data_IF_630025866195
#
_entry.id   IF_630025866195
#
_cell.length_a   1.000
_cell.length_b   1.000
_cell.length_c   1.000
_cell.angle_alpha   90.00
_cell.angle_beta   90.00
_cell.angle_gamma   90.00
#
_symmetry.space_group_name_H-M   'P 1'
#
loop_
_entity.id
_entity.type
_entity.pdbx_description
1 polymer ?
#
# COMPACT_ATOMS: atom_id res chain seq x y z
N UNK A 1 42.92 -11.45 -17.54
CA UNK A 1 42.03 -10.60 -18.68
C UNK A 1 41.19 -10.44 -19.00
N UNK A 2 40.45 -11.75 -19.43
CA UNK A 2 39.15 -11.91 -19.97
C UNK A 2 38.03 -12.09 -19.02
N UNK A 3 38.58 -12.84 -17.78
CA UNK A 3 37.59 -12.88 -16.61
C UNK A 3 37.08 -11.48 -16.45
N UNK A 4 38.21 -10.73 -16.32
CA UNK A 4 37.81 -8.84 -15.85
C UNK A 4 36.90 -7.97 -17.11
N UNK A 5 37.33 -8.98 -17.97
CA UNK A 5 36.16 -8.50 -19.32
C UNK A 5 34.55 -8.64 -19.19
N UNK A 6 34.89 -10.03 -18.61
CA UNK A 6 33.28 -10.85 -18.94
C UNK A 6 32.96 -10.48 -18.10
N UNK A 7 33.79 -10.15 -16.22
CA UNK A 7 32.85 -9.15 -15.55
C UNK A 7 32.24 -8.32 -15.62
N UNK A 8 32.87 -7.03 -16.09
CA UNK A 8 32.25 -5.55 -16.52
C UNK A 8 31.60 -5.51 -17.21
N UNK A 9 31.41 -6.41 -18.28
CA UNK A 9 30.47 -6.95 -19.07
C UNK A 9 28.91 -7.35 -18.71
N UNK A 10 29.15 -8.25 -17.60
CA UNK A 10 28.32 -8.10 -16.62
C UNK A 10 27.27 -7.62 -16.00
N UNK A 11 28.54 -6.64 -15.26
CA UNK A 11 28.09 -5.29 -14.28
C UNK A 11 27.36 -4.53 -15.47
N UNK A 12 27.73 -4.17 -16.66
CA UNK A 12 27.58 -3.70 -17.44
C UNK A 12 26.07 -3.82 -18.03
N UNK A 13 25.80 -5.17 -18.25
CA UNK A 13 24.50 -5.09 -19.03
C UNK A 13 23.56 -5.15 -17.14
N UNK A 14 23.66 -5.75 -16.60
CA UNK A 14 23.23 -5.63 -15.59
C UNK A 14 22.50 -4.12 -15.02
N UNK A 15 23.68 -3.31 -15.01
CA UNK A 15 23.86 -1.73 -15.09
C UNK A 15 22.78 -1.23 -15.91
N UNK A 16 22.57 -1.70 -17.03
CA UNK A 16 21.81 -0.95 -18.28
C UNK A 16 20.55 -1.61 -18.15
N UNK A 17 20.38 -2.83 -17.72
CA UNK A 17 19.07 -3.34 -17.66
C UNK A 17 18.11 -3.08 -16.42
N UNK A 18 18.80 -2.30 -15.88
CA UNK A 18 18.12 -1.63 -14.28
C UNK A 18 17.99 0.00 -14.81
N UNK A 19 19.03 0.77 -15.61
CA UNK A 19 19.15 2.09 -15.67
C UNK A 19 18.68 2.41 -16.47
N UNK A 20 18.01 1.75 -17.87
CA UNK A 20 17.62 2.20 -19.17
C UNK A 20 16.28 2.06 -19.28
N UNK A 21 15.51 1.32 -18.82
CA UNK A 21 14.19 1.35 -18.82
C UNK A 21 13.25 2.77 -18.28
N UNK A 22 13.97 2.88 -16.79
CA UNK A 22 13.95 4.91 -16.69
C UNK A 22 14.18 5.94 -17.57
N UNK A 23 15.24 5.28 -18.16
CA UNK A 23 15.74 6.78 -18.92
C UNK A 23 15.13 6.50 -20.16
N UNK A 24 14.44 5.13 -20.54
CA UNK A 24 13.42 5.59 -21.52
C UNK A 24 12.32 6.28 -21.46
N UNK A 25 11.92 6.79 -20.67
CA UNK A 25 10.08 7.23 -20.29
C UNK A 25 9.04 5.82 -19.98
N UNK A 26 10.44 4.73 -19.95
CA UNK A 26 9.13 3.96 -19.44
C UNK A 26 8.92 3.71 -17.68
N UNK A 27 8.66 5.21 -17.02
CA UNK A 27 7.87 5.52 -16.16
C UNK A 27 6.69 4.32 -16.00
N UNK A 28 6.75 3.84 -15.12
CA UNK A 28 5.20 3.39 -14.70
C UNK A 28 3.81 4.25 -14.33
N UNK A 29 4.31 5.25 -14.60
CA UNK A 29 3.33 6.76 -14.68
C UNK A 29 2.84 7.19 -13.28
N UNK A 30 3.12 6.00 -12.62
CA UNK A 30 2.64 6.18 -10.62
C UNK A 30 3.75 7.14 -10.10
N UNK A 31 3.30 7.78 -9.55
CA UNK A 31 4.02 8.69 -8.30
C UNK A 31 4.26 8.51 -7.46
N UNK A 32 5.89 8.72 -7.03
CA UNK A 32 6.13 8.82 -5.47
C UNK A 32 6.03 9.63 -4.61
N UNK A 33 5.15 8.82 -3.24
CA UNK A 33 4.45 9.93 -1.94
C UNK A 33 4.99 9.35 -1.13
N UNK A 34 5.58 10.86 -0.23
CA UNK A 34 6.25 10.11 1.29
C UNK A 34 5.08 9.98 2.39
N UNK A 35 5.16 8.90 3.45
CA UNK A 35 4.36 9.37 4.56
C UNK A 35 5.00 10.45 4.99
N UNK A 36 3.98 11.18 5.78
CA UNK A 36 4.02 12.73 6.70
C UNK A 36 3.81 12.23 8.33
N UNK A 37 3.74 13.05 9.11
CA UNK A 37 3.99 12.66 10.40
C UNK A 37 2.36 11.89 10.62
N UNK A 38 2.80 10.93 11.53
CA UNK A 38 1.37 10.15 12.49
C UNK A 38 1.13 10.79 13.63
N UNK A 39 -0.10 11.09 14.45
CA UNK A 39 -0.38 11.82 15.77
C UNK A 39 -1.84 10.84 15.97
N UNK A 40 -1.67 10.25 16.99
CA UNK A 40 -2.80 9.34 17.68
C UNK A 40 -3.09 9.60 18.90
N UNK A 41 -4.36 10.47 19.39
CA UNK A 41 -4.81 10.77 20.51
C UNK A 41 -4.61 9.24 21.69
N UNK A 42 -4.08 9.78 23.10
CA UNK A 42 -4.41 8.58 23.76
C UNK A 42 -5.14 7.78 23.81
N UNK A 43 -6.62 8.34 23.88
CA UNK A 43 -8.10 7.34 23.70
C UNK A 43 -7.88 6.78 22.09
N UNK A 44 -7.48 7.18 21.13
CA UNK A 44 -7.54 6.39 20.07
C UNK A 44 -6.59 5.36 19.68
N UNK A 45 -5.51 4.87 20.93
CA UNK A 45 -4.46 4.19 20.80
C UNK A 45 -4.52 2.68 21.19
N UNK A 46 -3.87 1.37 20.87
CA UNK A 46 -4.16 0.74 21.77
C UNK A 46 -4.59 -0.59 20.69
N UNK A 47 -4.82 -1.76 20.99
CA UNK A 47 -4.67 -2.67 20.97
C UNK A 47 -6.75 -3.54 20.63
N UNK A 48 -6.89 -3.88 19.41
CA UNK A 48 -8.39 -4.45 19.30
C UNK A 48 -8.24 -5.47 18.87
N UNK A 49 -8.85 -6.34 19.47
CA UNK A 49 -9.70 -7.78 19.15
C UNK A 49 -10.79 -7.53 18.22
N UNK A 50 -10.43 -8.39 16.89
CA UNK A 50 -11.66 -8.44 15.92
C UNK A 50 -12.29 -9.91 16.13
N UNK A 51 -11.85 -10.50 16.91
CA UNK A 51 -12.05 -11.82 17.32
C UNK A 51 -11.25 -13.37 16.39
N UNK A 52 -11.60 -14.59 16.85
CA UNK A 52 -10.60 -15.45 16.28
C UNK A 52 -9.14 -15.26 16.54
N UNK A 53 -8.62 -14.43 17.47
CA UNK A 53 -7.30 -14.46 17.84
C UNK A 53 -6.59 -13.32 16.56
N UNK A 54 -7.44 -12.91 15.87
CA UNK A 54 -6.89 -11.38 15.25
C UNK A 54 -7.01 -10.16 15.93
N UNK A 55 -6.02 -9.74 16.19
CA UNK A 55 -6.00 -8.14 16.51
C UNK A 55 -5.12 -7.22 15.60
N UNK A 56 -5.61 -5.81 15.63
CA UNK A 56 -5.44 -4.64 15.18
C UNK A 56 -4.98 -3.65 16.03
N UNK A 57 -3.87 -3.04 15.88
CA UNK A 57 -3.38 -1.75 16.75
C UNK A 57 -2.51 -0.69 15.88
N UNK A 58 -3.49 0.30 16.57
CA UNK A 58 -3.01 1.73 15.84
C UNK A 58 -2.11 2.47 17.37
N UNK A 59 -0.45 2.70 16.49
CA UNK A 59 -0.53 4.10 17.74
C UNK A 59 0.51 4.98 16.80
N UNK A 60 1.74 5.27 16.92
CA UNK A 60 2.62 6.56 16.15
C UNK A 60 3.99 5.92 15.57
N UNK A 61 3.68 4.18 16.15
CA UNK A 61 4.60 3.57 15.20
C UNK A 61 3.57 3.17 13.94
N UNK A 62 2.44 2.93 13.36
CA UNK A 62 1.77 2.54 12.49
C UNK A 62 0.75 1.51 12.77
N UNK A 63 0.37 1.00 12.19
CA UNK A 63 -1.01 0.62 11.88
C UNK A 63 -0.39 -1.34 12.00
N UNK A 64 -0.66 -1.84 12.42
CA UNK A 64 -0.62 -3.52 12.90
C UNK A 64 -1.12 -4.31 12.77
N UNK A 65 -1.66 -5.00 11.89
CA UNK A 65 -2.63 -6.26 11.85
C UNK A 65 -1.68 -7.67 11.94
N UNK A 66 -2.64 -8.71 12.99
CA UNK A 66 -1.89 -9.94 13.57
C UNK A 66 -3.04 -10.81 13.88
N UNK A 67 -2.33 -12.37 13.48
CA UNK A 67 -3.34 -13.44 13.97
C UNK A 67 -2.25 -14.03 15.38
N UNK A 68 -2.98 -13.99 16.56
CA UNK A 68 -2.02 -14.26 17.75
C UNK A 68 -0.80 -13.56 17.80
N UNK A 69 0.46 -14.10 17.76
CA UNK A 69 1.75 -13.49 18.06
C UNK A 69 2.38 -13.23 16.27
N UNK A 70 1.80 -13.66 15.07
CA UNK A 70 1.97 -13.78 14.17
C UNK A 70 2.00 -12.94 13.18
N UNK A 71 2.26 -11.88 12.69
CA UNK A 71 1.82 -10.70 11.86
C UNK A 71 1.47 -10.56 10.36
N UNK A 72 0.49 -10.01 10.58
CA UNK A 72 -0.11 -10.64 8.72
C UNK A 72 0.31 -8.86 7.88
N UNK A 73 0.05 -7.77 8.73
CA UNK A 73 0.44 -6.75 8.20
C UNK A 73 0.79 -5.28 8.72
N UNK A 74 1.17 -5.02 8.02
CA UNK A 74 1.63 -3.51 8.82
C UNK A 74 2.27 -2.59 7.82
N UNK A 75 1.77 -1.17 8.43
CA UNK A 75 1.79 0.19 7.75
C UNK A 75 3.99 0.81 7.91
N UNK A 76 4.16 1.86 6.92
CA UNK A 76 5.16 2.47 7.57
C UNK A 76 5.36 2.54 9.14
N UNK A 77 6.81 2.33 9.74
CA UNK A 77 6.79 2.33 10.71
C UNK A 77 7.39 4.39 10.95
N UNK A 78 6.79 4.41 11.92
CA UNK A 78 6.95 5.89 12.43
C UNK A 78 6.89 7.16 11.70
N UNK A 79 5.44 6.96 10.73
CA UNK A 79 5.04 7.83 9.46
C UNK A 79 3.12 7.40 9.59
N UNK A 80 2.45 8.31 8.55
CA UNK A 80 1.15 8.05 8.26
C UNK A 80 1.09 6.70 7.41
N UNK A 81 -0.04 6.36 7.88
CA UNK A 81 -0.50 5.23 7.25
C UNK A 81 -0.71 5.48 5.60
N UNK A 82 -1.29 6.47 5.45
CA UNK A 82 -2.24 6.98 4.53
C UNK A 82 -1.86 8.49 4.05
N UNK A 83 -1.80 8.66 2.90
CA UNK A 83 -2.06 9.85 2.29
C UNK A 83 -3.48 10.32 1.65
N UNK A 84 -3.87 11.40 1.45
CA UNK A 84 -4.52 12.15 0.65
C UNK A 84 -4.29 12.77 -0.79
N UNK A 85 -4.01 12.68 -1.95
CA UNK A 85 -4.09 13.14 -2.97
C UNK A 85 -4.99 13.49 -3.83
N UNK A 86 -4.83 15.02 -4.28
CA UNK A 86 -5.66 15.50 -5.38
C UNK A 86 -4.97 16.07 -6.43
N UNK A 87 -5.55 15.78 -7.88
CA UNK A 87 -5.22 15.15 -9.12
C UNK A 87 -6.21 14.73 -10.04
N UNK A 88 -5.32 14.11 -10.91
CA UNK A 88 -5.76 13.07 -11.77
C UNK A 88 -4.82 12.33 -12.19
N UNK A 89 -5.72 11.10 -13.27
CA UNK A 89 -5.25 10.43 -14.15
C UNK A 89 -5.27 9.96 -15.66
N UNK A 90 -4.45 10.51 -16.01
CA UNK A 90 -4.63 9.97 -17.62
C UNK A 90 -4.27 8.84 -18.08
N UNK A 91 -4.52 8.95 -19.31
CA UNK A 91 -4.27 7.10 -20.12
C UNK A 91 -5.26 6.24 -20.06
N UNK A 92 -4.89 5.06 -20.61
CA UNK A 92 -5.58 3.63 -20.23
C UNK A 92 -4.69 2.88 -20.31
N UNK A 93 -4.17 1.40 -19.91
CA UNK A 93 -3.89 0.40 -19.85
C UNK A 93 -2.25 0.85 -19.48
N UNK A 94 -1.09 0.57 -20.13
CA UNK A 94 0.01 0.84 -20.06
C UNK A 94 0.62 2.13 -20.02
N UNK A 95 -0.13 3.12 -20.48
CA UNK A 95 -0.08 4.41 -20.56
C UNK A 95 -0.54 5.22 -19.67
N UNK A 96 -1.04 4.71 -18.44
CA UNK A 96 -1.70 5.90 -17.22
C UNK A 96 -0.48 6.58 -16.66
N UNK A 97 -0.53 7.50 -16.41
CA UNK A 97 0.34 8.46 -15.75
C UNK A 97 -0.94 9.38 -14.50
N UNK A 98 -0.03 9.27 -13.89
CA UNK A 98 -0.46 10.28 -12.33
C UNK A 98 -0.14 11.51 -12.71
N UNK A 99 -1.15 12.28 -11.91
CA UNK A 99 -0.74 13.80 -11.88
C UNK A 99 -1.14 14.66 -10.58
N UNK A 100 -0.51 14.97 -10.01
CA UNK A 100 -0.38 15.13 -8.89
C UNK A 100 -0.50 16.38 -8.29
N UNK A 101 -1.30 17.11 -7.95
CA UNK A 101 -1.35 18.70 -7.78
C UNK A 101 -0.85 19.03 -6.15
N UNK A 102 -1.43 17.98 -4.87
CA UNK A 102 -1.62 18.28 -3.83
C UNK A 102 -1.73 16.83 -2.63
N UNK A 103 -1.13 17.00 -1.92
CA UNK A 103 -0.90 15.93 -1.20
C UNK A 103 -1.22 16.60 0.50
N UNK A 104 -2.14 15.44 0.89
CA UNK A 104 -1.56 15.85 2.28
C UNK A 104 -1.41 14.27 3.33
N UNK A 105 -0.37 14.40 3.88
CA UNK A 105 0.13 13.02 4.42
C UNK A 105 0.27 13.00 5.78
N UNK A 106 0.08 13.69 6.58
CA UNK A 106 0.10 14.00 7.79
C UNK A 106 -1.24 13.78 8.96
N UNK A 107 -1.48 12.74 9.25
CA UNK A 107 -2.76 12.15 9.77
C UNK A 107 -2.75 12.30 11.18
N UNK A 108 -3.12 13.04 11.76
CA UNK A 108 -4.15 12.95 12.94
C UNK A 108 -5.60 11.81 13.32
N UNK A 109 -5.02 11.31 14.22
CA UNK A 109 -6.08 10.92 14.83
C UNK A 109 -6.56 11.15 16.18
N UNK A 110 -8.03 11.45 16.47
CA UNK A 110 -8.73 11.39 17.80
C UNK A 110 -9.60 10.90 18.28
N UNK A 111 -9.81 9.95 17.40
CA UNK A 111 -11.41 8.86 17.67
C UNK A 111 -11.19 7.30 17.27
N UNK A 112 -11.37 6.64 17.97
CA UNK A 112 -11.42 5.14 17.92
C UNK A 112 -13.08 4.81 18.20
N UNK A 113 -13.57 3.91 17.61
CA UNK A 113 -14.94 3.41 17.87
C UNK A 113 -14.93 1.60 17.79
N UNK A 114 -15.37 0.89 18.04
CA UNK A 114 -15.03 -0.24 18.35
C UNK A 114 -16.38 -0.99 18.37
N UNK A 115 -16.48 -2.12 17.47
CA UNK A 115 -18.02 -2.53 17.23
C UNK A 115 -17.41 -4.79 17.03
N UNK A 116 -18.32 -5.30 17.31
CA UNK A 116 -18.17 -6.28 16.89
C UNK A 116 -17.19 -6.81 15.55
N UNK A 117 -16.11 -7.19 15.51
CA UNK A 117 -15.86 -7.43 14.38
C UNK A 117 -14.83 -6.51 13.71
N UNK A 118 -15.33 -5.20 14.00
CA UNK A 118 -15.12 -4.11 13.39
C UNK A 118 -14.28 -2.91 14.12
N UNK A 119 -13.23 -2.64 13.67
CA UNK A 119 -12.61 -1.04 14.34
C UNK A 119 -12.32 0.27 13.47
N UNK A 120 -12.70 1.30 14.47
CA UNK A 120 -12.85 2.63 12.64
C UNK A 120 -12.15 3.61 13.70
N UNK A 121 -10.41 4.19 13.25
CA UNK A 121 -10.23 5.14 13.61
C UNK A 121 -10.92 6.43 12.60
N UNK A 122 -10.55 7.45 13.41
CA UNK A 122 -11.25 9.11 12.62
C UNK A 122 -10.08 9.96 13.17
N UNK A 123 -10.38 10.79 12.19
CA UNK A 123 -9.22 12.07 12.06
C UNK A 123 -9.21 12.82 11.06
N UNK A 124 -8.10 13.61 10.46
CA UNK A 124 -7.68 14.34 9.65
C UNK A 124 -6.13 14.22 8.69
N UNK A 125 -6.64 13.72 7.71
CA UNK A 125 -5.26 14.43 6.68
C UNK A 125 -5.10 15.54 6.64
N UNK A 126 -3.99 16.14 6.17
CA UNK A 126 -3.44 17.36 6.54
C UNK A 126 -2.10 17.52 5.61
N UNK A 127 -2.18 18.89 4.88
CA UNK A 127 -1.11 19.64 5.06
C UNK A 127 -1.05 20.92 5.29
N UNK A 128 0.09 21.94 4.74
CA UNK A 128 0.33 23.31 5.28
C UNK A 128 -1.10 24.56 5.51
N UNK A 129 -2.03 23.98 4.60
CA UNK A 129 -3.13 24.52 3.63
C UNK A 129 -4.26 23.93 3.88
N UNK A 130 -4.54 22.87 3.66
CA UNK A 130 -5.78 22.17 3.55
C UNK A 130 -6.24 20.80 4.43
N UNK A 131 -7.20 20.69 4.87
CA UNK A 131 -7.52 19.59 5.78
C UNK A 131 -8.72 18.34 5.12
N UNK A 132 -8.77 17.16 5.15
CA UNK A 132 -9.82 16.75 4.57
C UNK A 132 -9.34 15.71 6.07
N UNK A 133 -11.35 15.25 6.02
CA UNK A 133 -11.76 14.36 7.10
C UNK A 133 -11.15 12.71 6.59
N UNK A 134 -10.46 11.97 7.20
CA UNK A 134 -9.98 10.59 7.51
C UNK A 134 -10.70 9.44 8.26
N UNK A 135 -10.70 8.77 7.36
CA UNK A 135 -10.74 7.19 8.48
C UNK A 135 -10.16 6.30 8.11
N UNK A 136 -9.77 5.24 8.93
CA UNK A 136 -9.62 3.80 8.36
C UNK A 136 -10.11 2.78 9.22
N UNK A 137 -10.71 1.79 8.41
CA UNK A 137 -11.60 1.25 8.83
C UNK A 137 -11.54 -0.60 9.00
N UNK A 138 -11.03 -1.19 9.99
CA UNK A 138 -10.55 -2.76 9.68
C UNK A 138 -11.55 -3.39 10.19
N UNK A 139 -12.00 -4.57 9.26
CA UNK A 139 -13.46 -5.40 9.67
C UNK A 139 -12.67 -6.84 9.37
N UNK A 140 -13.03 -7.91 10.07
CA UNK A 140 -12.78 -9.31 9.71
C UNK A 140 -14.37 -9.83 9.14
N UNK A 141 -13.96 -10.55 7.51
CA UNK A 141 -15.14 -10.96 6.90
C UNK A 141 -14.27 -12.25 6.55
N UNK A 142 -15.48 -13.23 7.13
CA UNK A 142 -15.17 -14.29 6.92
C UNK A 142 -13.21 -14.84 7.11
N UNK A 143 -12.66 -15.60 6.22
CA UNK A 143 -10.99 -15.65 6.19
C UNK A 143 -10.32 -14.45 5.88
N UNK A 144 -10.90 -13.69 5.79
CA UNK A 144 -10.05 -12.13 5.46
C UNK A 144 -10.41 -11.15 5.83
N UNK A 145 -8.73 -10.28 6.26
CA UNK A 145 -9.21 -9.01 7.42
C UNK A 145 -9.32 -8.10 6.10
N UNK A 146 -10.35 -6.45 5.97
CA UNK A 146 -10.39 -6.08 5.17
C UNK A 146 -10.45 -4.41 5.85
N UNK A 147 -8.97 -3.84 5.29
CA UNK A 147 -8.61 -2.26 5.37
C UNK A 147 -9.49 -1.64 4.69
N UNK A 148 -9.84 -0.49 4.63
CA UNK A 148 -10.50 0.18 4.29
C UNK A 148 -9.85 1.83 4.79
N UNK A 149 -8.95 2.47 4.02
CA UNK A 149 -8.72 3.67 4.06
C UNK A 149 -9.52 5.17 3.20
N UNK A 150 -9.92 5.54 3.72
CA UNK A 150 -10.74 6.64 3.27
C UNK A 150 -10.42 8.88 3.63
N UNK A 151 -10.16 9.08 2.90
CA UNK A 151 -10.29 10.79 2.51
C UNK A 151 -11.16 11.21 1.92
N UNK A 152 -12.36 11.69 2.56
CA UNK A 152 -13.00 12.04 2.31
C UNK A 152 -13.00 13.63 1.37
N UNK A 153 -13.20 13.65 -0.05
CA UNK A 153 -12.97 15.19 -0.81
C UNK A 153 -11.31 14.81 -1.52
N UNK A 154 -10.83 13.42 -1.32
CA UNK A 154 -9.58 13.17 -2.02
C UNK A 154 -9.98 13.00 -3.35
N UNK A 155 -9.20 12.98 -4.61
CA UNK A 155 -9.14 12.51 -5.77
C UNK A 155 -8.44 10.72 -5.89
N UNK A 156 -6.97 10.69 -4.69
CA UNK A 156 -7.09 9.58 -4.48
C UNK A 156 -6.62 9.17 -3.00
N UNK A 157 -6.48 8.29 -2.63
CA UNK A 157 -5.75 7.67 -1.42
C UNK A 157 -4.72 6.90 -1.65
N UNK A 158 -3.62 7.01 -1.21
CA UNK A 158 -2.28 6.34 -0.90
C UNK A 158 -2.19 5.69 0.51
N UNK A 159 -2.05 4.13 0.51
CA UNK A 159 -2.09 3.28 2.15
C UNK A 159 -0.18 2.94 1.60
N UNK A 160 0.26 3.39 2.89
CA UNK A 160 1.52 3.17 2.70
C UNK A 160 2.46 2.08 3.89
N UNK A 161 2.53 0.71 3.15
CA UNK A 161 2.85 -0.31 3.63
C UNK A 161 4.31 -0.52 4.21
N UNK A 162 4.83 -1.55 5.06
CA UNK A 162 5.90 -1.64 5.38
C UNK A 162 6.59 -2.24 4.14
N UNK A 163 7.93 -1.95 3.42
CA UNK A 163 8.18 -3.02 2.17
C UNK A 163 8.55 -4.47 2.98
N UNK A 164 8.60 -5.09 1.64
CA UNK A 164 8.46 -6.42 1.85
C UNK A 164 9.20 -6.68 0.54
N UNK A 165 10.43 -6.64 0.53
CA UNK A 165 11.33 -7.42 -0.54
C UNK A 165 10.93 -8.33 -1.00
N UNK A 166 10.10 -9.79 -0.71
CA UNK A 166 9.65 -10.73 -1.42
C UNK A 166 8.38 -10.83 -1.83
N UNK A 167 7.89 -9.05 -1.93
CA UNK A 167 6.46 -8.93 -2.78
C UNK A 167 6.50 -9.51 -4.14
N UNK A 168 5.64 -10.61 -4.43
CA UNK A 168 5.43 -11.85 -5.91
C UNK A 168 4.29 -11.35 -6.38
N UNK A 169 3.92 -10.24 -7.35
CA UNK A 169 2.51 -10.08 -8.48
C UNK A 169 2.07 -11.05 -8.37
N UNK A 170 0.52 -11.46 -8.50
CA UNK A 170 -0.29 -12.62 -9.20
C UNK A 170 -1.60 -12.19 -9.90
N UNK A 171 -1.71 -12.81 -11.59
CA UNK A 171 -2.39 -12.92 -11.65
C UNK A 171 -4.26 -12.95 -11.89
N UNK A 172 -4.82 -12.30 -12.35
CA UNK A 172 -4.79 -11.51 -13.31
C UNK A 172 -4.01 -10.37 -13.21
N UNK A 173 -4.07 -9.36 -11.96
CA UNK A 173 -3.83 -8.05 -11.18
C UNK A 173 -2.60 -8.16 -11.65
N UNK A 174 -1.05 -8.62 -11.15
CA UNK A 174 0.04 -7.97 -11.61
C UNK A 174 0.94 -9.27 -11.95
N UNK A 175 1.55 -9.12 -12.54
CA UNK A 175 2.73 -10.26 -13.50
C UNK A 175 2.72 -10.82 -12.50
N UNK A 176 3.11 -12.28 -12.31
CA UNK A 176 3.52 -13.22 -11.70
C UNK A 176 5.09 -13.23 -11.40
N UNK A 177 5.80 -12.38 -10.75
CA UNK A 177 7.03 -12.48 -10.64
C UNK A 177 7.40 -10.62 -9.65
N UNK A 178 8.40 -11.39 -8.83
CA UNK A 178 8.63 -10.02 -7.84
C UNK A 178 8.64 -8.88 -8.33
N UNK A 179 8.28 -7.69 -7.24
CA UNK A 179 8.02 -7.11 -8.06
C UNK A 179 8.58 -5.67 -7.84
N UNK A 180 9.68 -6.08 -6.74
CA UNK A 180 10.64 -5.31 -6.20
C UNK A 180 11.71 -3.99 -7.42
N UNK A 181 11.86 -2.47 -6.85
CA UNK A 181 12.41 -2.17 -7.14
C UNK A 181 11.56 -0.90 -8.44
N UNK A 182 10.15 -1.03 -8.90
CA UNK A 182 9.22 -0.56 -9.30
C UNK A 182 8.25 -0.23 -9.26
N UNK A 183 7.38 0.48 -10.16
CA UNK A 183 6.30 0.42 -9.55
C UNK A 183 5.10 -0.22 -10.88
N UNK A 184 3.88 -0.64 -10.33
CA UNK A 184 3.06 -1.08 -11.21
C UNK A 184 1.56 -0.56 -11.21
N UNK A 185 0.50 -0.91 -12.24
CA UNK A 185 -0.80 -0.66 -12.71
C UNK A 185 -1.29 -2.04 -12.13
N UNK A 186 -1.72 -2.33 -11.25
CA UNK A 186 -2.80 -3.38 -10.69
C UNK A 186 -4.04 -3.44 -11.33
N UNK A 187 -4.06 -4.27 -12.08
CA UNK A 187 -5.46 -5.05 -13.55
C UNK A 187 -5.33 -3.66 -14.06
N UNK A 188 -6.63 -4.01 -15.26
CA UNK A 188 -6.66 -3.39 -16.57
C UNK A 188 -8.26 -3.04 -16.81
N UNK A 189 -8.68 -3.35 -15.32
CA UNK A 189 -10.21 -3.44 -15.71
C UNK A 189 -11.03 -3.08 -14.29
N UNK A 190 -12.36 -2.71 -14.38
CA UNK A 190 -13.18 -2.22 -13.61
C UNK A 190 -13.35 -2.62 -11.92
N UNK A 191 -12.79 -4.19 -12.04
CA UNK A 191 -13.04 -4.92 -10.96
C UNK A 191 -11.81 -4.98 -9.96
N UNK A 192 -12.58 -5.02 -8.96
CA UNK A 192 -11.34 -5.07 -7.59
C UNK A 192 -10.35 -6.53 -7.94
N UNK A 193 -9.00 -6.36 -7.97
CA UNK A 193 -7.90 -7.09 -7.60
C UNK A 193 -8.06 -8.12 -6.58
N UNK A 194 -8.56 -9.29 -6.18
CA UNK A 194 -8.70 -9.66 -5.08
C UNK A 194 -7.60 -10.50 -4.40
N UNK A 195 -6.66 -11.33 -5.49
CA UNK A 195 -5.43 -11.57 -5.26
C UNK A 195 -4.21 -10.94 -6.00
N UNK A 196 -4.04 -9.64 -5.33
CA UNK A 196 -3.05 -8.96 -6.07
C UNK A 196 -1.79 -9.14 -6.23
N UNK A 197 -0.87 -9.36 -4.91
CA UNK A 197 0.20 -9.45 -4.75
C UNK A 197 0.31 -10.80 -3.41
N UNK A 198 1.12 -11.34 -3.24
CA UNK A 198 1.72 -12.38 -2.04
C UNK A 198 2.69 -11.08 -1.28
N UNK A 199 3.21 -11.32 0.17
CA UNK A 199 3.90 -10.58 0.40
C UNK A 199 5.02 -12.03 1.40
N UNK A 200 5.79 -11.27 1.65
CA UNK A 200 7.25 -11.96 2.46
C UNK A 200 6.52 -12.99 3.44
N UNK A 201 5.25 -12.36 4.16
CA UNK A 201 5.24 -12.85 5.09
C UNK A 201 3.74 -14.19 5.07
N UNK A 202 3.57 -14.22 3.60
CA UNK A 202 2.98 -15.46 3.12
C UNK A 202 1.60 -14.61 3.37
N UNK A 203 0.73 -13.76 3.32
CA UNK A 203 -0.34 -12.75 3.35
C UNK A 203 -0.65 -12.58 2.04
N UNK A 204 -1.75 -12.65 1.07
CA UNK A 204 -2.50 -12.50 -0.07
C UNK A 204 -2.59 -11.55 0.50
N UNK A 205 -2.13 -10.21 -0.90
CA UNK A 205 -3.10 -8.90 -0.41
C UNK A 205 -3.75 -8.65 -1.63
N UNK A 206 -5.24 -7.95 -1.68
CA UNK A 206 -5.84 -7.99 -2.75
C UNK A 206 -5.86 -5.92 -3.20
N UNK A 207 -6.13 -5.28 -4.05
CA UNK A 207 -6.14 -4.26 -3.89
C UNK A 207 -7.67 -3.50 -4.99
N UNK A 208 -8.55 -2.64 -3.59
CA UNK A 208 -9.60 -1.79 -4.63
C UNK A 208 -9.31 -0.64 -4.18
N UNK A 209 -10.34 0.07 -4.15
CA UNK A 209 -11.68 -0.46 -4.66
C UNK A 209 -12.06 -0.59 -6.44
N UNK A 210 -13.46 -1.19 -6.64
CA UNK A 210 -13.48 -1.54 -7.66
C UNK A 210 -13.90 -0.22 -8.34
N UNK A 211 -13.25 0.09 -9.86
CA UNK A 211 -13.29 1.40 -10.91
C UNK A 211 -12.75 2.52 -10.77
N UNK A 212 -11.75 2.28 -9.64
CA UNK A 212 -10.91 3.40 -9.46
C UNK A 212 -9.13 2.74 -10.65
N UNK A 213 -8.11 3.65 -10.79
CA UNK A 213 -6.91 2.80 -11.54
C UNK A 213 -6.36 3.02 -10.22
N UNK A 214 -5.62 1.93 -9.96
CA UNK A 214 -4.79 1.62 -8.37
C UNK A 214 -3.41 0.96 -8.93
N UNK A 215 -2.09 1.89 -8.39
CA UNK A 215 -1.28 1.19 -8.92
C UNK A 215 -0.44 0.71 -7.18
N UNK A 216 0.71 0.10 -7.62
CA UNK A 216 1.22 -0.41 -6.54
C UNK A 216 3.34 0.57 -6.46
N UNK A 217 3.75 0.70 -5.72
CA UNK A 217 5.19 1.29 -5.83
C UNK A 217 5.80 0.85 -4.79
N UNK A 218 7.02 0.16 -5.26
CA UNK A 218 7.93 -0.74 -4.59
C UNK A 218 9.53 0.09 -5.12
N UNK A 219 9.54 1.19 -5.53
CA UNK A 219 10.66 1.57 -6.17
C UNK A 219 11.45 2.14 -4.66
N UNK A 220 10.98 3.01 -3.54
CA UNK A 220 11.60 3.65 -2.45
C UNK A 220 12.06 2.25 -1.50
N UNK A 221 12.79 2.13 -0.27
CA UNK A 221 13.42 1.35 -0.07
C UNK A 221 12.74 2.06 1.84
N UNK A 222 12.22 1.34 2.49
CA UNK A 222 11.41 1.82 3.93
C UNK A 222 9.68 1.58 3.90
N UNK A 223 9.28 1.33 2.56
CA UNK A 223 7.92 1.22 2.53
C UNK A 223 7.65 0.86 0.68
N UNK A 224 5.92 0.51 1.19
CA UNK A 224 5.41 0.28 -0.70
C UNK A 224 4.12 0.81 -0.61
N UNK A 225 4.20 1.41 -1.71
CA UNK A 225 2.88 2.86 -1.41
C UNK A 225 1.62 1.77 -2.58
N UNK A 226 0.86 2.09 -1.92
CA UNK A 226 -0.83 1.17 -2.57
C UNK A 226 -1.42 2.13 -3.32
N UNK A 227 -1.42 2.58 -4.60
CA UNK A 227 -2.42 3.82 -4.78
C UNK A 227 -3.91 3.60 -5.20
N UNK A 228 -4.55 3.94 -5.04
CA UNK A 228 -5.95 4.19 -5.78
C UNK A 228 -6.66 5.61 -5.72
N UNK A 229 -6.99 5.81 -7.42
CA UNK A 229 -7.64 7.13 -8.04
C UNK A 229 -9.35 6.86 -7.50
N UNK A 230 -9.53 7.07 -6.00
CA UNK A 230 -10.63 7.05 -5.56
C UNK A 230 -10.59 7.81 -3.60
N UNK A 231 -11.82 8.56 -3.38
CA UNK A 231 -11.62 8.97 -2.22
C UNK A 231 -11.37 7.86 -0.69
N UNK A 232 -11.99 6.58 -1.40
CA UNK A 232 -11.66 5.79 -0.26
C UNK A 232 -10.41 4.36 -1.23
N UNK A 233 -9.44 3.77 -0.27
CA UNK A 233 -9.28 2.53 -0.83
C UNK A 233 -9.13 1.34 0.16
N UNK A 234 -9.58 0.34 -0.90
CA UNK A 234 -9.31 -1.03 0.26
C UNK A 234 -8.43 -2.30 -0.17
N UNK A 235 -8.05 -2.61 1.07
CA UNK A 235 -6.68 -3.37 1.06
C UNK A 235 -7.61 -4.72 1.47
N UNK A 236 -7.83 -5.77 0.87
CA UNK A 236 -7.96 -7.15 1.32
C UNK A 236 -7.00 -8.24 1.71
N UNK A 237 -7.24 -8.56 2.50
CA UNK A 237 -5.59 -9.92 2.67
C UNK A 237 -6.18 -11.24 3.86
N UNK A 238 -5.31 -12.06 3.50
CA UNK A 238 -6.01 -13.52 4.31
C UNK A 238 -5.36 -13.29 5.66
N UNK A 239 -6.63 -13.73 6.37
CA UNK A 239 -6.45 -13.94 8.20
C UNK A 239 -5.62 -14.45 8.79
N UNK A 240 -4.70 -14.76 7.53
CA UNK A 240 -3.65 -16.42 8.21
C UNK A 240 -2.54 -16.38 6.96
N UNK A 241 -1.34 -16.59 7.38
CA UNK A 241 -0.05 -17.05 6.67
C UNK A 241 -0.52 -18.09 5.66
N UNK A 242 -0.46 -17.91 4.21
CA UNK A 242 0.04 -19.50 3.88
C UNK A 242 1.37 -20.35 3.94
N UNK A 243 1.69 -21.41 4.93
CA UNK A 243 2.85 -22.10 4.48
C UNK A 243 3.47 -22.21 3.46
N UNK A 244 4.73 -21.75 2.78
CA UNK A 244 4.90 -21.95 1.68
C UNK A 244 5.82 -23.29 1.73
N UNK A 245 5.34 -24.41 1.40
CA UNK A 245 6.46 -25.86 1.40
C UNK A 245 7.00 -25.12 0.10
N UNK A 246 8.62 -25.07 0.75
CA UNK A 246 9.52 -24.54 -0.59
C UNK A 246 9.96 -25.93 -1.79
#
# INVERSE_FOLDING_TARGET
MVSLLLSMTGALLLAAVIWVPPALGQDSGVRQVQPGLLVVAPEARGVVTLGSGRAVQLDETGLRVTNGSTLLFRTVRGGSPMSALLGTVEGRDGDRVEQISTVMSNLDIDRLSIKPGEVTWSGRLTNAEQSLPATIVVRLEGARLVVTAEAKGADAVVVHSAQELGTRGRAPGLPERLLRKRAWWVGDGPAPVTDAYSTELGVVVGVGPRGSHRGIDLRRMGHTDLHAWSSSQTLTMTSYRRTVEE
#
